data_IF_950200273701
#
_entry.id   IF_950200273701
#
_cell.length_a   1.000
_cell.length_b   1.000
_cell.length_c   1.000
_cell.angle_alpha   90.00
_cell.angle_beta   90.00
_cell.angle_gamma   90.00
#
_symmetry.space_group_name_H-M   'P 1'
#
loop_
_entity.id
_entity.type
_entity.pdbx_description
1 polymer ?
#
# COMPACT_ATOMS: atom_id res chain seq x y z
N UNK A 1 -20.83 9.24 25.53
CA UNK A 1 -21.04 10.08 24.84
C UNK A 1 -20.11 11.25 24.97
N UNK A 2 -19.17 11.96 23.66
CA UNK A 2 -18.94 13.51 23.41
C UNK A 2 -18.36 13.40 22.10
N UNK A 3 -18.54 14.50 21.20
CA UNK A 3 -19.01 14.87 19.91
C UNK A 3 -17.46 15.94 20.25
N UNK A 4 -16.47 16.19 19.68
CA UNK A 4 -16.50 17.32 19.18
C UNK A 4 -15.49 17.17 17.83
N UNK A 5 -15.61 18.03 16.74
CA UNK A 5 -15.01 18.15 15.57
C UNK A 5 -13.31 18.35 15.54
N UNK A 6 -12.19 18.01 15.08
CA UNK A 6 -12.17 17.45 13.07
C UNK A 6 -10.74 19.35 12.99
N UNK A 7 -9.55 18.83 13.48
CA UNK A 7 -8.82 18.92 11.35
C UNK A 7 -6.85 18.41 11.55
N UNK A 8 -6.52 17.52 11.15
CA UNK A 8 -7.29 16.85 10.12
C UNK A 8 -6.12 15.05 9.72
N UNK A 9 -7.05 14.37 9.97
CA UNK A 9 -8.21 13.88 9.53
C UNK A 9 -9.02 13.60 8.20
N UNK A 10 -8.04 13.98 7.19
CA UNK A 10 -8.65 13.89 5.68
C UNK A 10 -8.78 12.63 5.04
N UNK A 11 -9.91 12.69 4.14
CA UNK A 11 -10.66 11.47 3.21
C UNK A 11 -9.50 11.53 2.37
N UNK A 12 -8.98 10.24 2.44
CA UNK A 12 -8.70 10.07 0.33
C UNK A 12 -9.75 10.12 -0.34
N UNK A 13 -10.04 10.38 -1.68
CA UNK A 13 -10.55 10.76 -2.79
C UNK A 13 -9.86 9.39 -3.46
N UNK A 14 -11.30 8.75 -4.13
CA UNK A 14 -11.04 7.89 -5.24
C UNK A 14 -10.46 8.59 -6.09
N UNK A 15 -9.23 8.03 -6.95
CA UNK A 15 -8.61 8.55 -7.99
C UNK A 15 -7.40 9.87 -7.00
N UNK A 16 -7.30 9.96 -5.67
CA UNK A 16 -6.32 10.90 -5.48
C UNK A 16 -4.52 9.94 -5.63
N UNK A 17 -3.70 10.69 -5.76
CA UNK A 17 -2.39 9.87 -5.79
C UNK A 17 -2.04 10.03 -4.75
N UNK A 18 -1.24 9.43 -3.41
CA UNK A 18 -1.00 9.05 -2.29
C UNK A 18 0.67 8.28 -2.54
N UNK A 19 1.60 8.83 -1.64
CA UNK A 19 2.72 8.21 -0.99
C UNK A 19 2.72 7.16 0.39
N UNK A 20 3.39 6.16 0.22
CA UNK A 20 3.20 4.53 0.95
C UNK A 20 4.05 4.87 1.75
N UNK A 21 4.21 4.61 2.87
CA UNK A 21 5.61 5.49 4.26
C UNK A 21 5.32 4.30 4.81
N UNK A 22 6.27 3.16 4.59
CA UNK A 22 6.51 1.87 6.09
C UNK A 22 7.08 2.75 7.26
N UNK A 23 6.65 2.72 8.15
CA UNK A 23 6.99 3.29 9.76
C UNK A 23 7.96 2.65 10.78
N UNK A 24 7.99 1.26 10.53
CA UNK A 24 9.28 1.10 11.04
C UNK A 24 10.74 1.22 10.20
N UNK A 25 10.65 0.98 9.17
CA UNK A 25 12.35 1.90 8.55
C UNK A 25 12.62 3.35 7.75
N UNK A 26 11.23 4.22 8.09
CA UNK A 26 10.99 5.51 7.76
C UNK A 26 11.23 5.58 5.99
N UNK A 27 10.88 4.39 5.35
CA UNK A 27 10.93 4.21 3.76
C UNK A 27 9.68 5.11 3.44
N UNK A 28 10.06 5.02 1.99
CA UNK A 28 8.39 4.68 1.06
C UNK A 28 8.62 3.87 0.26
N UNK A 29 7.44 3.50 -0.34
CA UNK A 29 7.45 2.24 -0.91
C UNK A 29 7.21 2.86 -2.14
N UNK A 30 8.32 2.04 -3.19
CA UNK A 30 8.87 2.74 -4.55
C UNK A 30 8.50 1.09 -5.65
N UNK A 31 8.14 1.73 -6.63
CA UNK A 31 8.50 1.02 -7.80
C UNK A 31 9.59 1.00 -8.64
N UNK A 32 10.53 0.33 -9.58
CA UNK A 32 11.69 0.23 -10.04
C UNK A 32 11.29 -0.06 -11.71
N UNK A 33 12.68 0.17 -12.25
CA UNK A 33 12.29 -0.82 -13.65
C UNK A 33 13.10 -2.18 -13.53
N UNK A 34 13.79 -2.55 -13.07
CA UNK A 34 14.30 -3.77 -12.26
C UNK A 34 13.00 -4.80 -12.34
N UNK A 35 13.21 -6.04 -12.51
CA UNK A 35 12.27 -7.34 -12.86
C UNK A 35 12.38 -7.87 -11.03
N UNK A 36 11.29 -7.90 -10.82
CA UNK A 36 10.95 -8.74 -9.36
C UNK A 36 11.22 -10.16 -9.57
N UNK A 37 11.90 -10.54 -8.16
CA UNK A 37 12.30 -11.95 -8.03
C UNK A 37 12.32 -13.07 -8.33
N UNK A 38 10.72 -13.39 -8.52
CA UNK A 38 10.34 -14.18 -8.56
C UNK A 38 9.31 -14.38 -9.77
N UNK A 39 8.71 -13.29 -9.80
CA UNK A 39 7.49 -13.51 -11.32
C UNK A 39 8.04 -12.22 -12.49
N UNK A 40 9.16 -11.75 -12.53
CA UNK A 40 9.37 -11.15 -13.45
C UNK A 40 8.36 -9.63 -13.87
N UNK A 41 7.39 -9.61 -12.90
CA UNK A 41 6.88 -7.70 -12.67
C UNK A 41 7.87 -7.12 -12.34
N UNK A 42 7.64 -5.71 -12.44
CA UNK A 42 8.34 -4.59 -11.57
C UNK A 42 8.67 -4.74 -10.28
N UNK A 43 9.89 -4.69 -9.80
CA UNK A 43 9.92 -4.75 -8.65
C UNK A 43 9.95 -3.64 -7.56
N UNK A 44 9.44 -4.52 -6.21
CA UNK A 44 8.76 -2.80 -5.54
C UNK A 44 9.76 -2.95 -4.43
N UNK A 45 10.23 -2.07 -3.88
CA UNK A 45 11.15 -1.86 -2.76
C UNK A 45 10.94 -0.79 -2.15
N UNK A 46 11.42 -0.58 -1.07
CA UNK A 46 11.40 0.74 0.30
C UNK A 46 12.42 1.88 -0.09
N UNK A 47 12.47 2.97 -0.03
CA UNK A 47 13.16 3.66 -0.30
C UNK A 47 13.39 4.97 0.65
N UNK A 48 14.59 5.69 0.83
CA UNK A 48 14.02 7.20 1.60
C UNK A 48 13.48 8.15 1.12
N UNK A 49 13.61 8.12 -0.24
CA UNK A 49 12.68 9.35 -0.91
C UNK A 49 11.69 8.73 -1.63
N UNK A 50 10.99 9.93 -1.92
CA UNK A 50 9.36 9.28 -2.60
C UNK A 50 9.18 9.83 -3.60
N UNK A 51 10.28 10.16 -4.46
CA UNK A 51 9.98 10.61 -5.82
C UNK A 51 8.97 9.57 -6.88
N UNK A 52 9.37 8.64 -6.79
CA UNK A 52 9.12 7.22 -7.26
C UNK A 52 7.79 6.31 -6.91
N UNK A 53 7.64 7.12 -5.41
CA UNK A 53 6.95 6.10 -4.72
C UNK A 53 5.22 6.90 -4.87
N UNK A 54 4.97 6.62 -5.91
CA UNK A 54 3.19 7.47 -6.38
C UNK A 54 2.52 6.61 -6.49
N UNK A 55 1.33 6.80 -6.34
CA UNK A 55 0.67 5.27 -5.98
C UNK A 55 -1.36 6.04 -6.25
N UNK A 56 -1.92 6.30 -7.38
CA UNK A 56 -3.33 6.50 -7.80
C UNK A 56 -4.03 5.12 -6.85
N UNK A 57 -4.87 5.68 -5.88
CA UNK A 57 -5.78 5.26 -5.28
C UNK A 57 -7.38 4.91 -6.23
N UNK A 58 -7.03 3.89 -6.79
CA UNK A 58 -8.59 3.20 -7.81
C UNK A 58 -9.31 2.37 -6.72
N UNK A 59 -10.81 2.92 -6.46
CA UNK A 59 -11.41 2.17 -5.82
C UNK A 59 -12.53 1.49 -6.56
N UNK A 60 -12.77 0.09 -5.61
CA UNK A 60 -13.51 -0.58 -6.66
C UNK A 60 -14.91 -0.55 -7.37
N UNK A 61 -15.88 0.38 -6.23
CA UNK A 61 -17.13 0.68 -6.09
C UNK A 61 -16.93 2.81 -6.85
N UNK A 62 -16.60 2.73 -7.29
CA UNK A 62 -16.86 4.29 -8.10
C UNK A 62 -18.54 4.62 -7.97
N UNK A 63 -18.88 5.77 -6.90
CA UNK A 63 -19.64 6.22 -7.04
C UNK A 63 -19.06 8.01 -7.04
N UNK A 64 -19.98 8.44 -7.67
CA UNK A 64 -19.49 10.14 -8.30
C UNK A 64 -19.18 10.67 -7.48
N UNK A 65 -18.88 10.73 -5.43
CA UNK A 65 -18.21 11.59 -4.75
C UNK A 65 -17.55 10.01 -3.80
N UNK A 66 -16.91 9.08 -4.43
CA UNK A 66 -16.27 8.20 -3.12
C UNK A 66 -14.45 8.73 -2.69
N UNK A 67 -14.60 8.20 -1.45
CA UNK A 67 -13.40 8.19 -0.75
C UNK A 67 -13.37 6.70 -0.77
N UNK A 68 -12.23 6.52 0.02
CA UNK A 68 -11.75 5.09 0.18
C UNK A 68 -11.93 5.35 1.55
N UNK A 69 -12.54 3.89 2.22
CA UNK A 69 -13.70 3.71 3.11
C UNK A 69 -12.68 2.66 3.75
N UNK A 70 -12.47 2.41 5.14
CA UNK A 70 -11.39 1.07 5.71
C UNK A 70 -12.43 0.07 5.67
N UNK A 71 -12.45 -1.17 5.04
CA UNK A 71 -12.78 -2.57 5.39
C UNK A 71 -13.16 -2.00 3.08
N UNK A 72 -13.45 -1.04 2.50
CA UNK A 72 -13.38 -1.60 1.14
C UNK A 72 -12.40 -1.81 0.71
N UNK A 73 -12.56 -2.80 -0.77
CA UNK A 73 -11.39 -3.12 -1.32
C UNK A 73 -11.16 -1.60 -2.78
N UNK A 74 -9.98 -1.43 -2.68
CA UNK A 74 -9.19 -0.70 -3.73
C UNK A 74 -7.79 -1.12 -4.36
N UNK A 75 -7.51 -0.92 -5.30
CA UNK A 75 -6.32 -1.04 -6.02
C UNK A 75 -5.09 0.56 -5.79
N UNK A 76 -3.99 0.09 -5.48
CA UNK A 76 -3.03 0.48 -5.72
C UNK A 76 -2.53 0.63 -7.20
N UNK A 77 -2.58 1.76 -8.05
CA UNK A 77 -2.13 1.91 -9.08
C UNK A 77 -0.39 2.81 -9.61
N UNK A 78 0.54 2.09 -9.49
CA UNK A 78 1.92 3.13 -9.63
C UNK A 78 1.95 3.74 -10.67
N UNK A 79 2.31 5.68 -10.57
CA UNK A 79 2.24 6.43 -11.86
C UNK A 79 3.29 6.03 -12.69
N UNK A 80 4.38 5.63 -12.35
CA UNK A 80 5.31 5.69 -13.04
C UNK A 80 5.29 4.40 -13.86
N UNK A 81 4.96 3.26 -13.40
CA UNK A 81 5.43 2.51 -14.10
C UNK A 81 4.01 1.41 -14.91
N UNK A 82 2.99 2.38 -14.29
CA UNK A 82 1.24 2.18 -14.70
C UNK A 82 0.95 1.31 -14.58
N UNK A 83 0.82 0.44 -13.68
CA UNK A 83 0.80 -0.84 -13.64
C UNK A 83 0.01 -0.79 -11.62
N UNK A 84 -0.63 -2.24 -11.21
CA UNK A 84 -1.07 -2.18 -10.07
C UNK A 84 0.02 -3.30 -9.23
N UNK A 85 -0.16 -2.83 -7.77
CA UNK A 85 0.41 -3.68 -6.92
C UNK A 85 -0.38 -4.56 -6.25
N UNK A 86 0.76 -5.81 -6.20
CA UNK A 86 -0.19 -7.24 -6.38
C UNK A 86 0.85 -8.20 -5.77
N UNK A 87 0.20 -9.22 -5.06
CA UNK A 87 0.92 -10.34 -4.68
C UNK A 87 0.03 -11.77 -4.78
N UNK A 88 0.54 -12.74 -4.98
CA UNK A 88 0.35 -13.99 -5.47
C UNK A 88 0.82 -15.02 -4.81
N UNK A 89 0.48 -15.91 -4.61
CA UNK A 89 0.70 -17.38 -4.12
C UNK A 89 1.06 -18.23 -4.52
N UNK A 90 1.36 -17.93 -5.93
CA UNK A 90 2.29 -18.57 -7.10
C UNK A 90 3.60 -18.04 -6.68
N UNK A 91 3.87 -17.00 -6.13
CA UNK A 91 5.41 -16.20 -6.06
C UNK A 91 5.63 -16.15 -4.56
N UNK A 92 5.42 -17.35 -4.04
CA UNK A 92 5.85 -17.54 -2.50
C UNK A 92 7.39 -17.88 -2.80
N UNK A 93 7.84 -17.23 -1.48
CA UNK A 93 9.56 -17.66 -1.30
C UNK A 93 9.41 -18.90 -0.61
N UNK A 94 10.27 -20.09 -0.82
CA UNK A 94 10.22 -21.46 -0.72
C UNK A 94 11.63 -21.94 -0.46
N UNK A 95 12.10 -23.19 -0.28
CA UNK A 95 13.30 -23.57 -0.02
C UNK A 95 13.62 -24.15 -1.54
N UNK A 96 12.74 -24.25 -2.59
CA UNK A 96 13.52 -24.05 -3.91
C UNK A 96 13.94 -22.76 -4.72
N UNK A 97 13.15 -21.77 -4.18
CA UNK A 97 13.82 -20.69 -5.03
C UNK A 97 14.05 -19.56 -4.08
N UNK A 98 14.63 -19.88 -2.82
CA UNK A 98 15.07 -18.70 -2.00
C UNK A 98 16.10 -19.75 -0.94
N UNK A 99 17.10 -20.58 -0.92
CA UNK A 99 17.79 -21.25 -0.21
C UNK A 99 17.96 -20.47 1.30
N UNK A 100 18.04 -20.98 2.57
CA UNK A 100 18.26 -20.01 3.46
C UNK A 100 17.80 -18.89 3.44
N UNK A 101 16.24 -18.69 2.89
CA UNK A 101 16.05 -17.34 3.34
C UNK A 101 15.05 -17.05 4.51
N UNK A 102 15.56 -15.50 4.81
CA UNK A 102 14.75 -14.75 6.51
C UNK A 102 13.07 -15.21 6.08
N UNK A 103 12.64 -15.08 5.12
CA UNK A 103 11.25 -14.67 4.59
C UNK A 103 10.56 -15.75 3.73
N UNK A 104 10.88 -16.92 4.16
CA UNK A 104 10.07 -18.09 3.83
C UNK A 104 8.74 -17.91 4.35
N UNK A 105 7.97 -18.06 3.34
CA UNK A 105 7.07 -18.36 3.08
C UNK A 105 6.01 -17.01 2.81
N UNK A 106 6.63 -16.03 3.00
CA UNK A 106 6.30 -14.93 2.20
C UNK A 106 5.74 -14.67 1.11
N UNK A 107 5.02 -13.64 0.98
CA UNK A 107 4.92 -13.41 -1.19
C UNK A 107 5.81 -12.81 -1.65
N UNK A 108 6.06 -12.75 -2.75
CA UNK A 108 6.41 -11.29 -3.78
C UNK A 108 5.49 -10.57 -3.67
N UNK A 109 6.08 -9.08 -3.36
CA UNK A 109 5.06 -8.27 -3.92
C UNK A 109 5.83 -7.66 -4.67
N UNK A 110 5.33 -7.01 -5.84
CA UNK A 110 5.58 -6.74 -7.21
C UNK A 110 4.19 -5.28 -7.72
N UNK A 111 4.61 -4.73 -8.99
CA UNK A 111 4.07 -3.75 -9.67
C UNK A 111 3.91 -4.88 -10.46
N UNK A 112 2.72 -4.88 -11.41
CA UNK A 112 2.38 -5.56 -12.27
C UNK A 112 2.71 -4.91 -13.87
N UNK A 113 3.38 -5.82 -14.47
CA UNK A 113 3.59 -4.92 -15.94
C UNK A 113 2.20 -4.53 -17.07
N UNK A 114 1.37 -4.85 -16.49
CA UNK A 114 -0.04 -4.90 -17.65
C UNK A 114 -1.00 -4.02 -16.38
N UNK A 115 -1.89 -3.13 -17.29
CA UNK A 115 -2.62 -2.12 -16.61
C UNK A 115 -4.04 -2.13 -16.50
N UNK A 116 -4.49 -3.30 -16.50
CA UNK A 116 -5.71 -3.55 -15.96
C UNK A 116 -6.06 -4.64 -14.72
N UNK A 117 -6.95 -3.73 -13.77
CA UNK A 117 -6.61 -4.61 -12.66
C UNK A 117 -7.83 -6.02 -12.93
N UNK A 118 -7.39 -6.90 -11.67
CA UNK A 118 -7.97 -8.16 -11.54
C UNK A 118 -8.51 -8.09 -9.99
N UNK A 119 -8.70 -9.15 -9.74
CA UNK A 119 -9.48 -9.35 -8.38
C UNK A 119 -8.15 -9.58 -7.37
N UNK A 120 -7.24 -10.21 -7.90
CA UNK A 120 -5.81 -10.83 -7.06
C UNK A 120 -5.16 -9.50 -6.82
N UNK A 121 -5.36 -8.19 -7.24
CA UNK A 121 -4.86 -7.06 -6.90
C UNK A 121 -5.79 -5.82 -6.01
N UNK A 122 -6.82 -6.45 -4.93
CA UNK A 122 -7.59 -5.75 -4.69
C UNK A 122 -7.01 -6.03 -3.07
N UNK A 123 -6.88 -4.49 -2.82
CA UNK A 123 -6.19 -4.29 -1.10
C UNK A 123 -7.24 -3.64 -0.35
N UNK A 124 -7.17 -4.34 0.81
CA UNK A 124 -8.25 -3.86 2.30
C UNK A 124 -7.37 -3.05 3.06
N UNK A 125 -8.01 -1.47 3.29
CA UNK A 125 -7.45 -1.56 4.73
C UNK A 125 -8.54 -1.86 6.32
N UNK A 126 -7.45 -2.93 6.88
CA UNK A 126 -8.20 -3.36 8.02
C UNK A 126 -8.41 -2.56 9.04
N UNK A 127 -7.30 -1.14 9.27
CA UNK A 127 -7.21 -0.38 10.24
C UNK A 127 -6.86 1.10 10.03
N UNK A 128 -7.55 2.01 10.87
CA UNK A 128 -6.39 3.31 10.52
C UNK A 128 -5.97 3.72 11.85
N UNK A 129 -4.74 4.06 12.18
CA UNK A 129 -4.47 5.20 13.64
C UNK A 129 -4.76 6.12 13.07
N UNK A 130 -5.63 6.66 13.67
CA UNK A 130 -5.37 8.50 13.39
C UNK A 130 -4.83 8.83 14.56
N UNK A 131 -3.17 9.32 14.64
CA UNK A 131 -2.78 9.61 15.91
C UNK A 131 -2.51 10.90 15.15
N UNK A 132 -3.50 11.84 15.84
CA UNK A 132 -3.25 13.63 16.18
C UNK A 132 -2.20 13.30 17.30
N UNK A 133 -0.80 14.12 17.23
CA UNK A 133 -0.32 14.76 18.04
C UNK A 133 -0.54 15.66 18.85
N UNK A 134 -1.10 16.40 19.75
CA UNK A 134 -1.46 16.77 20.99
C UNK A 134 -0.28 17.32 21.22
N UNK A 135 0.48 18.15 20.08
CA UNK A 135 1.49 19.02 20.45
C UNK A 135 1.50 20.37 18.97
N UNK A 136 1.52 21.17 19.65
CA UNK A 136 0.85 22.74 19.05
C UNK A 136 2.47 22.94 17.80
N UNK A 137 2.32 22.10 16.69
CA UNK A 137 3.57 22.57 16.19
C UNK A 137 2.70 22.03 14.54
N UNK A 138 2.70 23.19 13.21
CA UNK A 138 2.10 23.26 12.33
C UNK A 138 2.71 22.14 11.54
N UNK A 139 2.78 20.63 11.68
CA UNK A 139 2.78 19.43 10.73
C UNK A 139 2.32 18.23 11.23
N UNK A 140 0.53 18.28 11.19
CA UNK A 140 -0.11 17.12 11.64
C UNK A 140 -0.04 16.07 10.47
N UNK A 141 0.49 14.45 10.50
CA UNK A 141 0.83 13.89 10.30
C UNK A 141 -0.19 12.73 10.20
N UNK A 142 -1.24 12.20 9.28
CA UNK A 142 -1.77 11.49 9.19
C UNK A 142 -1.87 10.25 8.67
N UNK A 143 -2.00 8.94 9.63
CA UNK A 143 -1.38 7.94 9.08
C UNK A 143 -2.59 6.56 8.80
N UNK A 144 -2.66 6.10 7.68
CA UNK A 144 -3.36 4.53 7.39
C UNK A 144 -2.36 3.65 7.64
N UNK A 145 -2.90 2.40 8.70
CA UNK A 145 -2.45 1.15 8.18
C UNK A 145 -3.07 0.24 7.29
N UNK A 146 -2.45 0.30 6.41
CA UNK A 146 -3.04 -0.90 5.41
C UNK A 146 -1.96 -2.34 5.69
N UNK A 147 -3.08 -3.22 6.56
CA UNK A 147 -2.95 -4.29 6.85
C UNK A 147 -2.40 -4.88 4.85
N UNK A 148 -1.67 -5.73 4.64
CA UNK A 148 -1.88 -6.27 2.94
C UNK A 148 -1.91 -7.91 3.81
N UNK A 149 -3.52 -7.95 4.02
CA UNK A 149 -4.10 -9.26 3.80
C UNK A 149 -4.36 -9.69 2.36
N UNK A 150 -3.29 -10.46 1.52
CA UNK A 150 -3.91 -10.80 1.06
C UNK A 150 -5.21 -11.98 1.61
N UNK A 151 -5.94 -12.12 1.17
CA UNK A 151 -6.47 -13.11 1.53
C UNK A 151 -6.29 -14.67 2.23
N UNK A 152 -5.86 -14.59 2.23
CA UNK A 152 -5.25 -16.19 1.56
C UNK A 152 -3.46 -16.14 2.65
N UNK A 153 -2.77 -15.85 3.60
CA UNK A 153 -1.35 -15.12 4.07
C UNK A 153 -1.16 -15.26 5.23
N UNK A 154 -0.40 -16.16 5.80
CA UNK A 154 -0.34 -16.12 7.35
C UNK A 154 0.71 -15.24 7.62
N UNK A 155 1.25 -14.47 6.92
CA UNK A 155 2.01 -12.92 7.17
C UNK A 155 1.66 -11.72 6.77
N UNK A 156 1.44 -10.92 7.88
CA UNK A 156 0.42 -9.49 7.53
C UNK A 156 1.95 -8.86 7.11
N UNK A 157 1.76 -8.31 5.92
CA UNK A 157 2.97 -6.89 5.98
C UNK A 157 2.17 -5.87 6.61
N UNK A 158 2.53 -5.33 7.59
CA UNK A 158 1.65 -3.80 7.58
C UNK A 158 2.56 -2.72 7.18
N UNK A 159 1.78 -1.57 6.25
CA UNK A 159 2.54 -0.67 5.89
C UNK A 159 1.65 0.52 6.03
N UNK A 160 2.22 1.47 7.03
CA UNK A 160 1.50 2.84 7.18
C UNK A 160 1.59 3.65 6.55
N UNK A 161 0.67 4.75 5.71
CA UNK A 161 0.95 5.43 5.19
C UNK A 161 0.59 7.21 5.61
N UNK A 162 1.75 7.87 5.01
CA UNK A 162 1.80 9.30 5.57
C UNK A 162 1.16 10.13 4.72
N UNK A 163 0.33 10.55 5.04
CA UNK A 163 -1.24 11.83 4.22
C UNK A 163 -0.52 13.05 4.59
N UNK A 164 -0.69 13.50 3.03
CA UNK A 164 0.03 14.94 2.71
C UNK A 164 -1.43 15.93 3.37
#
# INVERSE_FOLDING_TARGET
MHILNIVTGRKINCDEIVTLKHVKSNGYLIGSKHDSILSNNYELSVHKDNESGKFQVVCEKKKNTSYWEIGENVYLKNINQNGYLSTSKSYEFNQYNCHNCPIMYHLEACILKYSYPRDDQKWRAKSGVIIANFSDDKNDKAYMRMWFPCLNCRFPWAIMFNLP
#
